data_IF_434722275384
#
_entry.id   IF_434722275384
#
_cell.length_a   1.000
_cell.length_b   1.000
_cell.length_c   1.000
_cell.angle_alpha   90.00
_cell.angle_beta   90.00
_cell.angle_gamma   90.00
#
_symmetry.space_group_name_H-M   'P 1'
#
loop_
_entity.id
_entity.type
_entity.pdbx_description
1 polymer ?
#
# COMPACT_ATOMS: atom_id res chain seq x y z
N UNK A 1 21.27 -8.79 -15.02
CA UNK A 1 20.73 -9.25 -13.99
C UNK A 1 19.34 -9.40 -14.85
N UNK A 2 18.66 -10.89 -14.90
CA UNK A 2 17.53 -11.39 -16.07
C UNK A 2 16.34 -10.93 -14.98
N UNK A 3 15.57 -10.33 -15.99
CA UNK A 3 13.98 -10.73 -15.46
C UNK A 3 13.42 -11.97 -15.35
N UNK A 4 13.36 -12.24 -14.18
CA UNK A 4 12.98 -13.67 -13.71
C UNK A 4 11.25 -13.36 -13.67
N UNK A 5 10.69 -12.37 -14.66
CA UNK A 5 9.09 -12.44 -14.11
C UNK A 5 8.83 -12.34 -15.40
N UNK A 6 8.20 -12.85 -16.77
CA UNK A 6 8.14 -12.80 -18.28
C UNK A 6 6.88 -12.51 -17.71
N UNK A 7 6.07 -12.79 -17.30
CA UNK A 7 4.46 -11.91 -17.25
C UNK A 7 4.44 -11.21 -16.76
N UNK A 8 5.08 -10.18 -15.55
CA UNK A 8 5.08 -8.91 -15.15
C UNK A 8 4.41 -8.00 -15.34
N UNK A 9 4.37 -7.59 -16.69
CA UNK A 9 2.87 -6.92 -17.43
C UNK A 9 1.75 -6.63 -17.54
N UNK A 10 1.50 -7.97 -17.71
CA UNK A 10 0.19 -9.17 -17.54
C UNK A 10 -0.19 -8.88 -15.67
N UNK A 11 0.42 -9.83 -15.21
CA UNK A 11 0.22 -9.53 -13.98
C UNK A 11 0.04 -8.35 -12.99
N UNK A 12 0.59 -7.65 -13.33
CA UNK A 12 0.39 -6.16 -13.08
C UNK A 12 -0.93 -5.27 -13.32
N UNK A 13 -1.38 -5.61 -14.74
CA UNK A 13 -2.42 -4.85 -15.19
C UNK A 13 -3.52 -6.05 -14.73
N UNK A 14 -3.38 -7.00 -14.50
CA UNK A 14 -4.58 -7.96 -13.75
C UNK A 14 -4.75 -7.70 -12.08
N UNK A 15 -3.70 -7.76 -11.59
CA UNK A 15 -3.56 -7.36 -10.13
C UNK A 15 -4.15 -5.48 -10.27
N UNK A 16 -3.90 -4.51 -11.02
CA UNK A 16 -4.34 -3.45 -10.68
C UNK A 16 -6.03 -3.57 -11.10
N UNK A 17 -6.31 -4.44 -12.15
CA UNK A 17 -7.74 -4.55 -12.52
C UNK A 17 -8.91 -5.30 -11.21
N UNK A 18 -8.23 -5.94 -10.17
CA UNK A 18 -8.91 -6.85 -9.34
C UNK A 18 -9.16 -5.69 -8.04
N UNK A 19 -7.85 -4.75 -7.99
CA UNK A 19 -7.52 -4.12 -6.55
C UNK A 19 -8.70 -2.94 -7.21
N UNK A 20 -8.58 -2.27 -8.43
CA UNK A 20 -9.55 -1.18 -8.36
C UNK A 20 -10.95 -1.81 -8.48
N UNK A 21 -11.66 -2.89 -8.74
CA UNK A 21 -13.02 -3.50 -8.30
C UNK A 21 -12.90 -3.51 -6.83
N UNK A 22 -12.16 -3.89 -6.58
CA UNK A 22 -12.66 -3.72 -4.75
C UNK A 22 -12.70 -2.51 -4.22
N UNK A 23 -11.83 -1.31 -4.53
CA UNK A 23 -12.06 0.12 -4.18
C UNK A 23 -13.18 0.56 -4.07
N UNK A 24 -13.72 0.53 -5.70
CA UNK A 24 -14.94 0.57 -6.06
C UNK A 24 -15.94 0.06 -5.47
N UNK A 25 -16.09 -1.51 -5.33
CA UNK A 25 -16.94 -2.17 -4.32
C UNK A 25 -17.14 -1.81 -2.98
N UNK A 26 -16.32 -0.84 -2.59
CA UNK A 26 -15.86 -0.37 -0.94
C UNK A 26 -15.75 1.03 -0.77
N UNK A 27 -16.40 1.47 -1.81
CA UNK A 27 -16.73 3.20 -1.50
C UNK A 27 -14.97 3.94 -1.44
N UNK A 28 -14.27 3.32 -2.27
CA UNK A 28 -13.08 4.49 -1.79
C UNK A 28 -12.14 3.91 -0.43
N UNK A 29 -12.65 2.74 0.31
CA UNK A 29 -12.18 2.54 1.57
C UNK A 29 -10.72 1.58 1.17
N UNK A 30 -9.48 2.06 1.61
CA UNK A 30 -8.40 1.29 1.70
C UNK A 30 -8.11 -0.17 1.56
N UNK A 31 -7.27 -0.60 0.72
CA UNK A 31 -7.31 -2.10 1.36
C UNK A 31 -7.26 -2.42 2.55
N UNK A 32 -8.14 -3.73 2.82
CA UNK A 32 -7.61 -4.32 4.64
C UNK A 32 -6.48 -4.58 4.80
N UNK A 33 -5.59 -5.33 3.45
CA UNK A 33 -4.49 -5.39 3.94
C UNK A 33 -3.22 -4.16 4.30
N UNK A 34 -3.62 -3.02 4.35
CA UNK A 34 -2.33 -2.21 5.09
C UNK A 34 -3.02 -1.67 6.25
N UNK A 35 -4.04 -2.09 6.37
CA UNK A 35 -4.39 -2.04 8.21
C UNK A 35 -3.77 -3.29 8.81
N UNK A 36 -4.10 -4.37 8.24
CA UNK A 36 -2.94 -5.16 9.18
C UNK A 36 -1.04 -4.97 8.65
N UNK A 37 -1.28 -4.54 7.56
CA UNK A 37 0.45 -4.30 7.55
C UNK A 37 0.62 -2.63 8.94
N UNK A 38 -0.27 -2.05 9.13
CA UNK A 38 -0.16 -1.09 10.19
C UNK A 38 -0.03 -1.52 11.88
N UNK A 39 -1.12 -2.92 11.50
CA UNK A 39 -0.92 -3.37 13.07
C UNK A 39 0.63 -3.91 13.44
N UNK A 40 1.33 -4.27 12.53
CA UNK A 40 2.49 -5.11 12.54
C UNK A 40 3.65 -3.82 12.28
N UNK A 41 3.30 -2.58 11.56
CA UNK A 41 4.79 -1.81 10.72
C UNK A 41 5.80 -1.48 11.91
N UNK A 42 5.61 -2.01 13.07
CA UNK A 42 7.35 -1.64 13.83
C UNK A 42 7.38 -2.91 14.35
N UNK A 43 6.73 -4.18 13.56
CA UNK A 43 7.18 -5.66 13.72
C UNK A 43 8.40 -6.27 13.24
N UNK A 44 9.48 -6.21 13.83
CA UNK A 44 10.98 -6.38 13.09
C UNK A 44 10.95 -7.98 12.40
N UNK A 45 9.70 -8.79 12.41
CA UNK A 45 9.86 -9.79 11.71
C UNK A 45 9.37 -9.92 10.62
N UNK A 46 8.70 -8.60 10.15
CA UNK A 46 8.39 -8.15 8.91
C UNK A 46 9.10 -7.09 8.19
N UNK A 47 8.89 -7.96 6.88
CA UNK A 47 10.07 -7.01 6.06
C UNK A 47 8.94 -5.82 5.21
N UNK A 48 8.51 -5.01 5.82
CA UNK A 48 8.09 -4.01 6.05
C UNK A 48 9.02 -2.77 5.25
N UNK A 49 9.29 -1.96 4.31
CA UNK A 49 10.65 -1.04 3.94
C UNK A 49 10.41 0.12 5.11
N UNK A 50 11.66 0.66 5.24
CA UNK A 50 11.52 1.85 6.33
C UNK A 50 10.76 2.58 5.70
N UNK A 51 10.54 3.30 4.50
CA UNK A 51 10.21 3.89 4.09
C UNK A 51 8.60 4.17 4.52
N UNK A 52 7.81 3.54 4.46
CA UNK A 52 6.17 2.58 4.54
C UNK A 52 6.14 3.08 6.03
N UNK A 53 7.16 3.09 6.97
CA UNK A 53 7.11 3.15 8.73
C UNK A 53 6.92 4.52 8.57
N UNK A 54 7.99 5.72 8.03
CA UNK A 54 8.32 6.47 8.05
C UNK A 54 7.00 7.89 7.61
N UNK A 55 6.50 7.18 6.18
CA UNK A 55 5.22 7.72 5.64
C UNK A 55 4.10 7.51 6.52
N UNK A 56 4.14 6.86 7.25
CA UNK A 56 2.93 6.39 8.38
C UNK A 56 2.85 7.23 9.48
N UNK A 57 4.18 7.25 10.13
CA UNK A 57 4.28 8.18 11.32
C UNK A 57 4.57 9.46 10.55
N UNK A 58 4.81 9.78 9.75
CA UNK A 58 4.94 11.01 9.54
C UNK A 58 3.46 11.73 9.69
N UNK A 59 2.33 10.65 8.68
CA UNK A 59 0.71 11.48 8.99
C UNK A 59 0.32 10.95 10.17
N UNK A 60 0.75 10.28 10.96
CA UNK A 60 0.25 9.94 12.21
C UNK A 60 0.33 11.53 13.26
N UNK A 61 1.22 11.55 13.19
CA UNK A 61 1.71 12.84 13.82
C UNK A 61 1.39 13.87 13.43
N UNK A 62 0.83 14.60 12.05
CA UNK A 62 0.23 15.29 11.66
C UNK A 62 -1.28 15.68 11.67
N UNK A 63 -1.99 14.30 11.24
CA UNK A 63 -3.39 14.33 11.75
C UNK A 63 -3.89 13.38 12.48
N UNK A 64 -2.99 13.12 13.61
CA UNK A 64 -3.41 12.43 14.71
C UNK A 64 -3.50 10.52 14.34
N UNK A 65 -3.62 9.70 15.38
CA UNK A 65 -3.59 8.71 14.91
C UNK A 65 -4.00 7.59 13.38
N UNK A 66 -5.37 7.98 14.61
CA UNK A 66 -6.09 7.06 13.31
C UNK A 66 -6.38 7.51 12.15
N UNK A 67 -6.80 8.97 11.83
CA UNK A 67 -7.03 10.09 10.27
C UNK A 67 -5.69 9.89 10.08
N UNK A 68 -3.93 9.66 10.24
CA UNK A 68 -2.85 9.45 9.37
C UNK A 68 -3.08 8.46 9.20
N UNK A 69 -3.14 6.87 9.89
CA UNK A 69 -3.73 5.74 9.47
C UNK A 69 -4.20 5.86 7.70
N UNK A 70 -5.75 5.91 8.27
CA UNK A 70 -6.26 6.25 7.00
C UNK A 70 -5.89 7.07 5.83
N UNK A 71 -5.08 8.15 5.74
CA UNK A 71 -4.70 8.51 4.86
C UNK A 71 -3.09 7.89 4.63
N UNK A 72 -2.78 7.49 4.96
CA UNK A 72 -0.80 6.74 5.19
C UNK A 72 -1.95 4.82 3.72
N UNK A 73 -3.11 4.56 4.32
CA UNK A 73 -3.19 3.72 3.89
C UNK A 73 -3.84 4.25 2.54
N UNK A 74 -4.54 5.43 1.84
CA UNK A 74 -4.89 5.78 0.72
C UNK A 74 -3.76 6.45 0.01
N UNK A 75 -2.82 6.70 0.41
CA UNK A 75 -1.59 7.38 -0.39
C UNK A 75 -1.06 5.86 -0.71
N UNK A 76 -0.56 4.62 -0.33
CA UNK A 76 0.01 3.47 -0.36
C UNK A 76 -0.73 2.90 -1.07
N UNK A 77 -2.07 2.81 -1.57
CA UNK A 77 -3.23 1.93 -2.29
C UNK A 77 -2.78 2.46 -3.48
N UNK A 78 -3.08 4.18 -3.86
CA UNK A 78 -3.11 4.86 -4.99
C UNK A 78 -1.67 4.72 -5.59
N UNK A 79 -0.45 4.63 -4.76
CA UNK A 79 0.86 4.38 -5.32
C UNK A 79 1.00 3.16 -5.98
N UNK A 80 0.22 2.01 -5.39
CA UNK A 80 0.65 0.79 -5.82
C UNK A 80 -0.25 0.21 -6.95
N UNK A 81 -1.34 1.29 -7.08
CA UNK A 81 -2.43 0.96 -8.10
C UNK A 81 -1.89 1.46 -9.77
N UNK A 82 -1.03 3.14 -9.35
CA UNK A 82 -0.56 3.58 -10.36
C UNK A 82 0.65 3.32 -11.02
N UNK A 83 0.91 1.80 -10.95
CA UNK A 83 2.24 1.32 -11.48
C UNK A 83 3.55 1.91 -11.16
N UNK A 84 3.54 3.15 -10.19
CA UNK A 84 4.55 3.60 -9.65
C UNK A 84 5.60 2.82 -8.83
N UNK A 85 6.89 2.73 -9.59
CA UNK A 85 7.71 2.06 -9.05
C UNK A 85 8.06 3.28 -8.06
N UNK A 86 7.89 3.03 -6.46
CA UNK A 86 8.69 3.72 -5.30
C UNK A 86 9.70 2.72 -5.16
N UNK A 87 11.18 3.82 -5.42
CA UNK A 87 12.06 3.24 -5.07
C UNK A 87 13.06 3.70 -3.59
#
# INVERSE_FOLDING_TARGET
MKNDWPTQDFDMKLAATIIQKHIELNDGEPLVLIDELFEHIHDTKNNIPAWISDLTDSFMVRYGHNKGREIASRVLTKCFLAGQTIH
#
